data_IF_436301206261
#
_entry.id   IF_436301206261
#
_cell.length_a   1.000
_cell.length_b   1.000
_cell.length_c   1.000
_cell.angle_alpha   90.00
_cell.angle_beta   90.00
_cell.angle_gamma   90.00
#
_symmetry.space_group_name_H-M   'P 1'
#
loop_
_entity.id
_entity.type
_entity.pdbx_description
1 polymer ?
#
# COMPACT_ATOMS: atom_id res chain seq x y z
N UNK A 1 8.28 6.06 1.96
CA UNK A 1 7.15 5.84 1.36
C UNK A 1 6.30 6.93 -0.13
N UNK A 2 5.20 6.89 -0.73
CA UNK A 2 4.70 7.28 -1.24
C UNK A 2 5.73 7.92 -2.57
N UNK A 3 6.86 7.24 -2.83
CA UNK A 3 7.12 7.29 -4.10
C UNK A 3 6.28 5.55 -5.16
N UNK A 4 6.38 6.66 -6.47
CA UNK A 4 5.77 5.96 -7.42
C UNK A 4 6.54 5.59 -8.68
N UNK A 5 6.95 6.75 -9.04
CA UNK A 5 8.05 7.02 -10.74
C UNK A 5 8.51 7.72 -10.07
N UNK A 6 9.79 7.97 -11.47
CA UNK A 6 11.14 8.44 -11.13
C UNK A 6 10.82 9.84 -10.35
N UNK A 7 9.75 10.28 -11.29
CA UNK A 7 9.58 12.15 -10.46
C UNK A 7 9.42 11.89 -8.79
N UNK A 8 9.07 10.99 -8.26
CA UNK A 8 9.28 10.61 -6.70
C UNK A 8 10.23 10.40 -6.72
N UNK A 9 10.97 9.48 -7.28
CA UNK A 9 12.66 9.18 -6.61
C UNK A 9 13.51 10.66 -6.71
N UNK A 10 13.56 10.81 -7.66
CA UNK A 10 14.33 12.50 -7.92
C UNK A 10 14.14 13.36 -7.08
N UNK A 11 12.78 13.49 -6.59
CA UNK A 11 12.16 13.94 -5.85
C UNK A 11 12.85 13.96 -4.46
N UNK A 12 12.77 12.36 -3.97
CA UNK A 12 13.90 11.99 -2.76
C UNK A 12 15.38 12.85 -2.86
N UNK A 13 15.84 12.19 -4.00
CA UNK A 13 16.89 12.05 -3.38
C UNK A 13 17.99 13.73 -4.02
N UNK A 14 16.75 14.78 -4.30
CA UNK A 14 17.14 15.83 -4.28
C UNK A 14 17.20 16.73 -2.84
N UNK A 15 16.61 15.84 -1.94
CA UNK A 15 16.10 16.19 -0.75
C UNK A 15 17.52 15.41 0.54
N UNK A 16 18.16 14.85 -0.50
CA UNK A 16 19.28 14.12 0.44
C UNK A 16 19.00 12.70 0.60
N UNK A 17 18.39 12.04 -0.09
CA UNK A 17 17.83 10.57 -0.15
C UNK A 17 18.65 9.70 -0.56
N UNK A 18 19.67 8.93 -0.02
CA UNK A 18 20.83 7.37 -0.46
C UNK A 18 19.83 7.00 -1.50
N UNK A 19 18.67 6.66 -1.10
CA UNK A 19 17.57 5.78 -1.99
C UNK A 19 16.04 5.99 -1.22
N UNK A 20 15.11 4.65 -2.28
CA UNK A 20 13.97 4.86 -1.91
C UNK A 20 13.46 3.92 -1.12
N UNK A 21 12.24 3.73 -0.69
CA UNK A 21 11.96 2.25 -0.48
C UNK A 21 10.13 2.60 -1.33
N UNK A 22 10.33 0.85 -2.28
CA UNK A 22 8.82 0.87 -2.98
C UNK A 22 8.32 -0.13 -2.81
N UNK A 23 6.62 -0.34 -2.12
CA UNK A 23 6.50 -1.11 -1.90
C UNK A 23 4.65 -1.53 -3.06
N UNK A 24 4.27 -0.24 -2.74
CA UNK A 24 2.80 -0.50 -3.86
C UNK A 24 2.76 -0.99 -5.18
N UNK A 25 4.21 -0.68 -6.34
CA UNK A 25 4.26 -1.01 -7.18
C UNK A 25 4.18 -2.46 -7.37
N UNK A 26 4.86 -3.25 -6.39
CA UNK A 26 5.19 -4.75 -6.31
C UNK A 26 3.85 -5.17 -5.74
N UNK A 27 2.96 -5.15 -5.38
CA UNK A 27 1.00 -5.55 -5.02
C UNK A 27 0.48 -6.00 -6.09
N UNK A 28 0.74 -4.76 -7.37
CA UNK A 28 0.12 -5.21 -8.61
C UNK A 28 1.07 -5.91 -9.68
N UNK A 29 2.02 -7.09 -8.89
CA UNK A 29 2.75 -7.92 -10.06
C UNK A 29 2.04 -9.22 -9.93
N UNK A 30 2.81 -10.00 -11.02
CA UNK A 30 2.54 -11.45 -11.25
C UNK A 30 2.82 -12.03 -10.07
N UNK A 31 3.55 -12.17 -9.39
CA UNK A 31 4.85 -12.94 -8.32
C UNK A 31 4.36 -12.64 -7.32
N UNK A 32 3.37 -11.18 -6.72
CA UNK A 32 2.50 -11.16 -5.22
C UNK A 32 1.65 -11.87 -5.48
N UNK A 33 1.74 -13.05 -4.29
CA UNK A 33 0.77 -13.99 -3.99
C UNK A 33 -0.73 -13.65 -3.75
N UNK A 34 -0.84 -12.60 -2.97
CA UNK A 34 -1.82 -11.91 -3.13
C UNK A 34 -2.96 -12.35 -3.58
N UNK A 35 -4.65 -12.20 -3.61
CA UNK A 35 -5.38 -12.79 -4.55
C UNK A 35 -5.63 -11.80 -5.54
N UNK A 36 -6.17 -12.22 -6.72
CA UNK A 36 -6.44 -11.44 -8.09
C UNK A 36 -7.44 -10.07 -7.26
N UNK A 37 -8.32 -10.72 -6.66
CA UNK A 37 -9.37 -9.36 -5.99
C UNK A 37 -8.33 -7.98 -5.19
N UNK A 38 -7.58 -8.78 -4.70
CA UNK A 38 -6.88 -7.80 -4.13
C UNK A 38 -5.63 -6.44 -4.57
N UNK A 39 -5.44 -7.68 -5.82
CA UNK A 39 -4.44 -6.58 -6.51
C UNK A 39 -5.10 -5.43 -8.07
N UNK A 40 -6.95 -6.36 -7.94
CA UNK A 40 -7.46 -5.28 -8.70
C UNK A 40 -7.86 -4.19 -8.09
N UNK A 41 -7.90 -4.21 -6.71
CA UNK A 41 -8.23 -2.87 -6.03
C UNK A 41 -7.75 -2.15 -5.87
N UNK A 42 -6.25 -2.15 -6.22
CA UNK A 42 -5.39 -1.23 -6.73
C UNK A 42 -5.20 -0.48 -7.88
N UNK A 43 -5.50 -1.01 -8.92
CA UNK A 43 -5.98 -0.96 -10.62
C UNK A 43 -6.96 -0.44 -10.51
N UNK A 44 -8.59 -0.41 -9.73
CA UNK A 44 -9.50 0.27 -9.69
C UNK A 44 -9.26 1.63 -8.93
N UNK A 45 -8.20 1.55 -8.13
CA UNK A 45 -8.28 3.04 -7.46
C UNK A 45 -8.55 3.98 -7.72
N UNK A 46 -8.81 5.40 -7.23
CA UNK A 46 -8.71 6.54 -7.75
C UNK A 46 -7.85 7.10 -6.67
N UNK A 47 -7.40 8.44 -7.21
CA UNK A 47 -7.07 9.44 -5.64
C UNK A 47 -7.84 9.55 -4.95
N UNK A 48 -9.07 9.43 -4.98
CA UNK A 48 -10.45 10.07 -4.04
C UNK A 48 -10.19 8.66 -3.01
N UNK A 49 -10.43 7.50 -3.65
CA UNK A 49 -10.14 6.67 -2.89
C UNK A 49 -9.07 6.15 -1.73
N UNK A 50 -8.18 7.16 -1.47
CA UNK A 50 -6.67 6.84 -1.06
C UNK A 50 -7.31 7.69 0.41
N UNK A 51 -7.31 7.20 1.46
CA UNK A 51 -7.51 7.66 3.10
C UNK A 51 -6.70 7.54 3.96
N UNK A 52 -6.62 8.19 4.91
CA UNK A 52 -5.96 7.77 6.20
C UNK A 52 -6.72 7.39 7.08
N UNK A 53 -6.54 6.05 7.47
CA UNK A 53 -7.62 5.80 8.52
C UNK A 53 -6.72 5.42 10.06
N UNK A 54 -7.26 5.37 10.77
CA UNK A 54 -7.26 4.94 12.21
C UNK A 54 -6.84 3.54 12.08
N UNK A 55 -5.26 3.65 13.00
CA UNK A 55 -4.99 1.49 13.08
C UNK A 55 -5.02 1.16 14.48
N UNK A 56 -5.43 0.03 14.79
CA UNK A 56 -5.43 -0.46 16.03
C UNK A 56 -4.14 -0.45 16.59
N UNK A 57 -3.08 -0.51 15.59
CA UNK A 57 -1.41 -0.55 16.43
C UNK A 57 -1.25 1.13 16.76
N UNK A 58 -1.82 1.94 16.71
CA UNK A 58 -1.62 3.38 17.50
C UNK A 58 -0.79 4.05 16.29
N UNK A 59 -0.52 4.25 15.31
CA UNK A 59 -0.36 4.54 14.03
C UNK A 59 -1.10 4.81 13.07
N UNK A 60 -1.70 6.00 12.33
CA UNK A 60 -2.39 6.19 11.38
C UNK A 60 -1.92 5.39 10.35
N UNK A 61 -2.48 4.96 9.28
CA UNK A 61 -2.26 4.30 7.78
C UNK A 61 -2.88 5.02 6.77
N UNK A 62 -2.74 4.85 5.42
CA UNK A 62 -3.17 5.63 4.34
C UNK A 62 -3.59 3.61 3.36
N UNK A 63 -4.65 3.77 3.40
CA UNK A 63 -5.49 2.90 3.00
C UNK A 63 -6.04 3.08 1.38
N UNK A 64 -6.49 2.05 0.67
CA UNK A 64 -7.55 2.32 -0.26
C UNK A 64 -8.99 2.00 0.50
N UNK A 65 -9.74 3.05 0.37
CA UNK A 65 -11.31 3.26 0.91
C UNK A 65 -11.64 2.33 0.59
N UNK A 66 -13.34 1.59 1.19
CA UNK A 66 -13.96 0.51 0.76
C UNK A 66 -15.47 0.46 1.49
N UNK A 67 -15.64 -0.82 1.67
CA UNK A 67 -17.01 -0.97 2.24
C UNK A 67 -16.25 -1.39 4.00
N UNK A 68 -15.27 -2.27 4.08
CA UNK A 68 -14.54 -2.41 5.65
C UNK A 68 -14.58 -1.46 6.23
N UNK A 69 -14.05 -0.45 5.50
CA UNK A 69 -13.18 1.04 5.94
C UNK A 69 -14.96 1.76 6.90
N UNK A 70 -15.20 2.21 5.94
CA UNK A 70 -16.43 2.84 5.98
C UNK A 70 -17.51 1.41 7.35
N UNK A 71 -17.86 0.48 7.19
CA UNK A 71 -18.11 -0.27 8.58
C UNK A 71 -17.50 -0.07 9.57
N UNK A 72 -16.30 0.01 9.82
CA UNK A 72 -15.26 0.48 10.99
C UNK A 72 -15.28 1.99 11.74
N UNK A 73 -15.82 2.88 10.78
CA UNK A 73 -16.06 4.08 10.90
C UNK A 73 -17.62 3.83 11.80
N UNK A 74 -18.50 3.23 11.20
CA UNK A 74 -19.59 2.89 11.85
C UNK A 74 -19.52 2.09 13.20
N UNK A 75 -18.08 1.58 13.70
CA UNK A 75 -18.29 0.85 14.81
C UNK A 75 -18.38 -0.57 14.80
N UNK A 76 -19.11 -1.23 13.42
CA UNK A 76 -19.49 -2.74 12.92
C UNK A 76 -18.78 -3.82 13.42
N UNK A 77 -17.32 -3.02 13.24
CA UNK A 77 -16.06 -3.91 12.93
C UNK A 77 -15.49 -4.80 14.18
N UNK A 78 -15.73 -4.15 15.51
CA UNK A 78 -15.22 -4.24 17.08
C UNK A 78 -15.01 -5.97 16.86
N UNK A 79 -13.86 -6.14 17.21
CA UNK A 79 -13.27 -7.73 17.43
C UNK A 79 -14.17 -8.39 18.84
N UNK A 80 -14.85 -8.59 18.88
CA UNK A 80 -15.51 -9.88 20.09
C UNK A 80 -15.07 -10.52 20.89
N UNK A 81 -13.69 -10.77 20.03
CA UNK A 81 -12.64 -12.09 20.77
C UNK A 81 -11.13 -12.09 20.48
N UNK A 82 -10.11 -12.16 21.07
CA UNK A 82 -8.98 -12.04 20.59
C UNK A 82 -8.38 -13.68 20.13
N UNK A 83 -8.02 -14.16 19.52
CA UNK A 83 -7.41 -15.47 19.40
C UNK A 83 -6.14 -15.53 19.21
N UNK A 84 -5.42 -14.40 18.74
CA UNK A 84 -4.12 -14.49 18.17
C UNK A 84 -2.92 -13.90 19.34
N UNK A 85 -4.03 -12.86 20.37
CA UNK A 85 -2.75 -12.35 21.05
C UNK A 85 -1.22 -11.57 20.54
N UNK A 86 -1.22 -10.97 19.48
CA UNK A 86 -0.03 -10.94 18.29
C UNK A 86 0.75 -9.59 19.25
N UNK A 87 -0.01 -8.40 19.41
CA UNK A 87 0.67 -6.97 19.90
C UNK A 87 0.52 -6.69 21.18
N UNK A 88 1.17 -6.98 22.04
CA UNK A 88 1.08 -6.57 23.45
C UNK A 88 0.18 -5.63 24.09
N UNK A 89 0.47 -4.47 22.92
CA UNK A 89 -0.67 -3.23 23.77
C UNK A 89 -1.56 -2.73 23.08
N UNK A 90 -2.33 -4.20 22.45
CA UNK A 90 -3.72 -4.05 22.03
C UNK A 90 -4.37 -4.47 22.69
N UNK A 91 -5.10 -3.44 23.15
CA UNK A 91 -6.80 -3.99 23.92
C UNK A 91 -7.61 -4.03 22.94
N UNK A 92 -8.03 -5.18 22.95
CA UNK A 92 -9.12 -5.66 21.54
C UNK A 92 -10.56 -4.87 21.84
N UNK A 93 -10.45 -5.04 23.05
CA UNK A 93 -11.87 -4.63 23.77
C UNK A 93 -12.47 -3.16 23.23
N UNK A 94 -11.52 -2.06 22.93
CA UNK A 94 -10.60 -0.82 22.71
C UNK A 94 -10.68 -1.14 21.07
N UNK A 95 -10.21 -1.26 20.31
CA UNK A 95 -10.03 -1.46 19.08
C UNK A 95 -11.22 -1.66 18.10
N UNK A 96 -11.24 -0.91 16.84
CA UNK A 96 -12.04 -0.47 15.93
C UNK A 96 -12.45 -1.67 15.45
N UNK A 97 -11.19 -2.93 15.12
CA UNK A 97 -10.98 -3.96 14.33
C UNK A 97 -9.71 -4.60 14.99
N UNK A 98 -9.71 -6.06 14.60
CA UNK A 98 -8.68 -7.05 14.08
C UNK A 98 -7.81 -6.71 13.19
N UNK A 99 -6.34 -6.40 13.17
CA UNK A 99 -5.32 -5.90 12.22
C UNK A 99 -5.57 -7.11 11.84
N UNK A 100 -4.67 -8.49 12.13
CA UNK A 100 -4.55 -9.51 11.57
C UNK A 100 -5.46 -10.22 10.61
N UNK A 101 -7.10 -10.03 11.27
CA UNK A 101 -7.86 -10.62 10.44
C UNK A 101 -8.18 -9.68 8.94
N UNK A 102 -8.03 -7.89 9.61
CA UNK A 102 -8.38 -7.53 8.07
C UNK A 102 -7.79 -7.61 7.34
N UNK A 103 -6.12 -7.49 7.52
CA UNK A 103 -4.92 -7.95 6.44
C UNK A 103 -5.20 -9.57 6.12
N UNK A 104 -4.99 -10.55 6.51
CA UNK A 104 -5.69 -11.70 5.93
C UNK A 104 -6.29 -12.10 5.67
N UNK A 105 -7.72 -11.51 5.51
CA UNK A 105 -8.97 -11.45 4.67
C UNK A 105 -8.80 -10.97 3.52
N UNK A 106 -7.92 -9.19 3.04
CA UNK A 106 -7.71 -8.72 2.66
C UNK A 106 -6.88 -9.22 1.17
N UNK A 107 -5.83 -9.75 2.07
CA UNK A 107 -5.04 -10.53 1.14
C UNK A 107 -5.96 -11.68 0.47
N UNK A 108 -6.80 -12.97 0.86
CA UNK A 108 -7.62 -13.67 0.30
C UNK A 108 -9.02 -13.08 -0.33
N UNK A 109 -8.66 -11.73 -0.89
CA UNK A 109 -9.22 -11.34 -1.94
C UNK A 109 -10.78 -10.97 -0.95
N UNK A 110 -10.98 -10.60 0.26
CA UNK A 110 -12.54 -10.47 1.43
C UNK A 110 -11.98 -9.27 1.54
N UNK A 111 -12.43 -8.22 0.66
CA UNK A 111 -12.27 -7.03 1.35
C UNK A 111 -13.72 -6.22 1.67
N UNK A 112 -14.65 -7.22 1.90
CA UNK A 112 -15.82 -6.48 2.91
C UNK A 112 -15.45 -6.93 4.37
N UNK A 113 -14.04 -7.73 4.79
CA UNK A 113 -13.57 -7.93 5.95
C UNK A 113 -12.26 -7.66 6.40
N UNK A 114 -12.33 -6.44 4.95
CA UNK A 114 -10.32 -6.26 5.44
C UNK A 114 -9.88 -5.12 4.49
N UNK A 115 -8.84 -4.17 4.19
CA UNK A 115 -8.76 -3.44 3.58
C UNK A 115 -7.12 -3.44 3.04
N UNK A 116 -6.70 -2.87 1.95
CA UNK A 116 -5.36 -2.87 1.67
C UNK A 116 -4.42 -1.38 1.83
N UNK A 117 -3.70 -1.23 2.29
CA UNK A 117 -2.60 -0.56 2.76
C UNK A 117 -2.18 0.09 1.43
N UNK A 118 -1.90 0.99 1.33
CA UNK A 118 -1.05 1.27 -0.06
C UNK A 118 -0.35 2.73 0.35
N UNK A 119 0.23 3.68 -0.78
CA UNK A 119 1.07 4.42 -1.03
C UNK A 119 0.25 5.48 -1.15
N UNK A 120 0.98 6.70 -1.05
CA UNK A 120 -0.17 7.83 -1.55
C UNK A 120 -0.40 7.97 -3.28
N UNK A 121 0.36 7.22 -3.96
CA UNK A 121 0.21 7.20 -5.27
C UNK A 121 -0.07 6.06 -5.61
N UNK A 122 -0.68 5.03 -4.80
CA UNK A 122 -1.41 3.52 -5.35
C UNK A 122 -2.54 3.67 -6.32
N UNK A 123 -3.39 4.57 -7.03
CA UNK A 123 -4.08 4.76 -7.97
C UNK A 123 -3.51 5.26 -8.86
N UNK A 124 -1.92 4.74 -9.44
CA UNK A 124 -1.14 5.25 -10.40
C UNK A 124 -0.89 3.64 -11.09
N UNK A 125 -1.36 2.67 -10.18
CA UNK A 125 -1.00 1.17 -10.82
C UNK A 125 -2.30 1.02 -11.96
N UNK A 126 -2.15 0.74 -13.22
CA UNK A 126 -3.21 0.54 -14.14
C UNK A 126 -2.94 -0.52 -14.68
N UNK A 127 -2.44 -1.68 -14.17
CA UNK A 127 -2.22 -3.09 -14.76
C UNK A 127 -0.96 -4.05 -13.93
N UNK A 128 -1.73 -5.00 -14.02
CA UNK A 128 -0.47 -6.24 -13.52
C UNK A 128 0.34 -6.53 -14.26
N UNK A 129 1.38 -6.18 -14.08
CA UNK A 129 2.94 -6.82 -14.65
C UNK A 129 3.76 -7.76 -13.95
N UNK A 130 4.66 -8.10 -13.88
CA UNK A 130 5.70 -8.98 -13.93
C UNK A 130 6.59 -7.95 -12.78
N UNK A 131 7.78 -8.77 -12.23
CA UNK A 131 8.64 -7.76 -10.79
C UNK A 131 9.64 -7.33 -12.11
N UNK A 132 10.07 -8.50 -12.99
CA UNK A 132 10.95 -7.44 -13.52
C UNK A 132 11.19 -6.28 -14.77
N UNK A 133 9.24 -6.68 -15.18
CA UNK A 133 8.78 -5.10 -16.04
C UNK A 133 9.07 -4.18 -15.06
N UNK A 134 8.62 -3.87 -13.69
CA UNK A 134 8.32 -2.85 -13.11
C UNK A 134 9.96 -2.73 -12.60
N UNK A 135 10.82 -3.47 -12.21
CA UNK A 135 12.32 -2.93 -11.94
C UNK A 135 13.08 -2.49 -13.47
N UNK A 136 12.48 -3.01 -14.71
CA UNK A 136 13.13 -2.50 -15.52
C UNK A 136 12.63 -1.25 -16.00
N UNK A 137 11.55 -0.75 -15.74
CA UNK A 137 10.55 0.70 -15.81
C UNK A 137 11.31 1.19 -14.60
N UNK A 138 11.48 1.10 -13.50
CA UNK A 138 12.27 2.39 -12.11
C UNK A 138 13.13 2.45 -13.01
N UNK A 139 14.06 1.37 -13.23
CA UNK A 139 15.53 2.00 -13.67
C UNK A 139 15.51 2.65 -14.91
N UNK A 140 14.73 2.32 -16.23
CA UNK A 140 14.78 3.21 -16.90
C UNK A 140 13.85 4.38 -16.78
N UNK A 141 13.36 4.99 -16.10
CA UNK A 141 13.02 5.97 -15.53
C UNK A 141 13.46 6.92 -14.99
N UNK A 142 14.55 6.50 -13.86
CA UNK A 142 15.69 6.79 -13.01
C UNK A 142 16.26 7.25 -14.39
N UNK A 143 16.80 6.69 -15.10
CA UNK A 143 18.01 6.84 -15.57
C UNK A 143 17.87 8.09 -16.96
N UNK A 144 16.39 7.81 -17.13
CA UNK A 144 15.91 9.18 -18.42
C UNK A 144 15.98 10.24 -17.08
N UNK A 145 15.58 10.34 -15.59
CA UNK A 145 15.36 11.34 -15.27
C UNK A 145 16.71 12.05 -14.77
N UNK A 146 17.78 11.37 -14.20
CA UNK A 146 18.93 11.62 -14.39
C UNK A 146 19.60 12.73 -15.81
N UNK A 147 19.42 11.93 -16.67
CA UNK A 147 19.81 12.63 -18.29
C UNK A 147 19.47 14.30 -18.18
N UNK A 148 17.91 14.10 -18.02
CA UNK A 148 17.36 15.13 -18.04
C UNK A 148 17.91 16.35 -17.15
N UNK A 149 18.55 15.47 -15.58
CA UNK A 149 19.04 16.36 -14.61
C UNK A 149 20.27 16.98 -14.82
N UNK A 150 21.07 16.68 -16.41
CA UNK A 150 22.87 16.40 -16.32
C UNK A 150 23.69 15.95 -14.93
N UNK A 151 22.40 15.17 -14.43
CA UNK A 151 23.16 13.77 -13.99
C UNK A 151 23.50 12.66 -14.28
N UNK A 152 24.55 11.68 -13.80
CA UNK A 152 25.07 10.29 -14.75
C UNK A 152 24.18 9.21 -13.45
N UNK A 153 23.60 8.49 -13.96
CA UNK A 153 22.99 7.70 -13.36
C UNK A 153 23.72 6.39 -12.70
N UNK A 154 23.59 6.09 -11.85
CA UNK A 154 24.54 5.18 -11.02
C UNK A 154 23.69 4.12 -10.91
N UNK A 155 23.86 2.63 -11.50
CA UNK A 155 22.60 1.66 -11.29
C UNK A 155 23.56 0.63 -10.54
#
# INVERSE_FOLDING_TARGET
GGVFDREDVMHQMSLGADGVQVATRFVTTEECDASPTFKQTYIDSSKDDIEIIASPVGMPGRAIGGEFIRRVKEGLMRPKKCPFHCIKTCDYTKSPYCIIMALYNAAKGNLSRGYAFCGANAYMSKKITSVRETIESLKSEFAAACRRNGQTAVL
#
